data_IF_655696792360
#
_entry.id   IF_655696792360
#
_cell.length_a   1.000
_cell.length_b   1.000
_cell.length_c   1.000
_cell.angle_alpha   90.00
_cell.angle_beta   90.00
_cell.angle_gamma   90.00
#
_symmetry.space_group_name_H-M   'P 1'
#
loop_
_entity.id
_entity.type
_entity.pdbx_description
1 polymer ?
#
# COMPACT_ATOMS: atom_id res chain seq x y z
N UNK A 1 50.01 -3.37 18.77
CA UNK A 1 50.15 -3.67 17.36
C UNK A 1 49.29 -2.94 16.70
N UNK A 2 49.69 -1.53 15.56
CA UNK A 2 48.89 -0.80 15.18
C UNK A 2 48.76 -1.46 13.75
N UNK A 3 47.37 -1.68 13.40
CA UNK A 3 47.14 -2.09 11.63
C UNK A 3 46.22 -0.73 11.11
N UNK A 4 47.33 -0.12 10.50
CA UNK A 4 46.85 1.19 9.54
C UNK A 4 46.52 1.03 8.15
N UNK A 5 45.58 0.91 7.20
CA UNK A 5 45.61 0.93 6.02
C UNK A 5 44.24 1.18 5.67
N UNK A 6 43.87 2.38 5.48
CA UNK A 6 44.36 2.91 3.83
C UNK A 6 43.28 3.02 3.04
N UNK A 7 42.68 4.49 2.69
CA UNK A 7 42.04 4.97 1.31
C UNK A 7 41.92 4.11 0.55
N UNK A 8 40.22 4.26 0.08
CA UNK A 8 40.11 4.01 -1.06
C UNK A 8 39.57 5.21 -1.73
N UNK A 9 40.25 6.03 -2.78
CA UNK A 9 39.88 7.37 -3.39
C UNK A 9 39.40 7.04 -4.67
N UNK A 10 38.63 7.94 -5.15
CA UNK A 10 37.78 8.50 -6.60
C UNK A 10 38.11 7.33 -7.91
N UNK A 11 37.25 6.79 -8.16
CA UNK A 11 37.12 7.40 -9.73
C UNK A 11 36.33 6.96 -10.97
N UNK A 12 35.48 7.76 -11.89
CA UNK A 12 35.62 7.35 -13.02
C UNK A 12 34.12 6.40 -13.70
N UNK A 13 32.96 6.62 -14.14
CA UNK A 13 32.65 6.67 -15.67
C UNK A 13 31.62 8.01 -15.89
N UNK A 14 32.09 8.74 -16.29
CA UNK A 14 31.41 8.93 -17.97
C UNK A 14 30.43 9.02 -18.24
N UNK A 15 29.45 9.57 -18.71
CA UNK A 15 28.99 9.99 -19.82
C UNK A 15 28.58 9.69 -20.80
N UNK A 16 27.10 9.84 -21.29
CA UNK A 16 26.41 9.44 -22.14
C UNK A 16 25.31 10.25 -22.75
N UNK A 17 25.69 11.86 -22.48
CA UNK A 17 24.23 12.40 -23.02
C UNK A 17 24.06 12.13 -24.78
N UNK A 18 23.14 11.37 -24.50
CA UNK A 18 22.61 11.12 -26.29
C UNK A 18 22.00 12.27 -26.33
N UNK A 19 21.64 13.28 -27.46
CA UNK A 19 21.08 14.00 -27.71
C UNK A 19 20.23 13.58 -28.74
N UNK A 20 18.79 13.03 -28.56
CA UNK A 20 18.34 13.09 -30.11
C UNK A 20 17.27 14.10 -30.25
N UNK A 21 18.26 15.13 -31.05
CA UNK A 21 17.58 16.54 -31.69
C UNK A 21 17.24 15.18 -33.24
N UNK A 22 15.83 15.35 -33.23
CA UNK A 22 14.54 14.66 -34.28
C UNK A 22 14.42 15.74 -34.62
N UNK A 23 14.75 16.85 -35.62
CA UNK A 23 13.56 17.82 -36.53
C UNK A 23 12.97 16.58 -37.38
N UNK A 24 12.03 16.88 -37.25
CA UNK A 24 10.89 16.12 -38.55
C UNK A 24 10.01 17.05 -38.38
N UNK A 25 10.36 18.35 -39.14
CA UNK A 25 9.24 19.68 -39.57
C UNK A 25 8.56 18.61 -40.87
N UNK A 26 7.60 19.15 -41.78
CA UNK A 26 6.82 18.78 -42.76
C UNK A 26 6.89 17.46 -43.80
N UNK A 27 5.57 16.87 -43.41
CA UNK A 27 4.95 16.88 -44.65
C UNK A 27 3.37 16.41 -44.44
N UNK A 28 2.78 16.95 -45.25
CA UNK A 28 1.60 16.97 -46.05
C UNK A 28 0.09 16.48 -44.97
N UNK A 29 -0.94 17.58 -45.07
CA UNK A 29 -1.52 18.82 -46.03
C UNK A 29 -2.59 17.87 -47.25
N UNK A 30 -3.00 16.76 -46.80
CA UNK A 30 -4.26 16.17 -47.52
C UNK A 30 -4.98 15.89 -46.29
N UNK A 31 -6.32 16.94 -46.52
CA UNK A 31 -7.34 17.25 -47.25
C UNK A 31 -8.40 16.30 -47.81
N UNK A 32 -8.97 15.57 -46.75
CA UNK A 32 -10.08 14.45 -47.58
C UNK A 32 -11.34 14.96 -46.31
N UNK A 33 -12.60 15.57 -47.09
CA UNK A 33 -14.03 15.52 -46.49
C UNK A 33 -14.48 14.56 -47.26
N UNK A 34 -15.55 13.55 -46.34
CA UNK A 34 -16.49 13.16 -46.50
C UNK A 34 -17.46 13.39 -45.90
N UNK A 35 -18.61 14.33 -46.03
CA UNK A 35 -19.97 13.68 -46.54
C UNK A 35 -20.63 12.62 -45.82
N UNK A 36 -21.55 13.11 -44.41
CA UNK A 36 -22.79 12.59 -44.35
C UNK A 36 -23.63 11.97 -44.91
N UNK A 37 -24.27 11.36 -43.76
CA UNK A 37 -25.58 10.69 -43.60
C UNK A 37 -25.89 10.23 -42.02
N UNK A 38 -26.46 11.02 -41.51
CA UNK A 38 -27.86 11.43 -41.93
C UNK A 38 -28.69 10.20 -41.71
N UNK A 39 -30.06 10.55 -40.63
CA UNK A 39 -30.76 9.17 -40.42
C UNK A 39 -30.53 8.16 -39.75
N UNK A 40 -30.85 8.43 -38.25
CA UNK A 40 -32.37 7.59 -37.88
C UNK A 40 -32.49 8.32 -36.63
N UNK A 41 -33.92 8.91 -36.59
CA UNK A 41 -34.62 9.38 -35.38
C UNK A 41 -35.77 8.38 -35.42
N UNK A 42 -36.33 7.70 -34.33
CA UNK A 42 -37.81 7.49 -33.99
C UNK A 42 -37.78 7.77 -32.32
N UNK A 43 -38.20 8.60 -32.07
CA UNK A 43 -40.20 9.04 -32.63
C UNK A 43 -40.47 7.10 -32.02
N UNK A 44 -40.81 7.15 -30.40
CA UNK A 44 -41.91 6.63 -29.52
C UNK A 44 -42.52 7.44 -28.45
N UNK A 45 -43.28 8.31 -29.52
CA UNK A 45 -44.14 8.75 -28.43
C UNK A 45 -45.41 7.68 -27.98
N UNK A 46 -45.77 7.84 -26.61
CA UNK A 46 -47.09 8.04 -25.98
C UNK A 46 -47.51 7.52 -24.82
N UNK A 47 -48.19 8.54 -23.93
CA UNK A 47 -49.02 8.52 -23.02
C UNK A 47 -49.32 6.94 -22.32
N UNK A 48 -49.31 7.57 -20.95
CA UNK A 48 -49.71 6.68 -19.90
C UNK A 48 -49.90 6.73 -18.43
N UNK A 49 -51.26 7.71 -17.96
CA UNK A 49 -51.78 8.02 -16.47
C UNK A 49 -51.01 7.87 -15.31
N UNK A 50 -51.06 9.24 -14.39
CA UNK A 50 -51.04 9.18 -13.08
C UNK A 50 -52.41 8.43 -12.60
N UNK A 51 -52.11 7.13 -11.44
CA UNK A 51 -52.92 8.50 -10.20
C UNK A 51 -52.23 8.55 -9.04
N UNK A 52 -51.79 9.91 -8.57
CA UNK A 52 -52.35 10.33 -6.93
C UNK A 52 -52.72 9.40 -5.77
N UNK A 53 -51.76 8.86 -4.98
CA UNK A 53 -52.38 8.05 -3.72
C UNK A 53 -50.89 8.69 -2.29
N UNK A 54 -51.48 9.88 -1.55
CA UNK A 54 -51.38 10.15 -0.43
C UNK A 54 -50.52 8.87 0.14
N UNK A 55 -49.68 9.12 1.10
CA UNK A 55 -49.34 8.89 2.57
C UNK A 55 -48.49 9.61 3.42
N UNK A 56 -49.50 10.74 4.00
CA UNK A 56 -48.58 11.30 5.03
C UNK A 56 -48.60 10.47 6.50
N UNK A 57 -47.49 9.54 6.68
CA UNK A 57 -47.41 8.80 7.43
C UNK A 57 -46.54 9.34 8.67
N UNK A 58 -47.20 10.40 9.30
CA UNK A 58 -46.43 10.56 11.08
C UNK A 58 -45.74 9.79 11.50
N UNK A 59 -44.76 9.54 11.78
CA UNK A 59 -44.20 9.14 13.25
C UNK A 59 -42.97 9.58 14.07
N UNK A 60 -43.46 10.39 14.90
CA UNK A 60 -42.64 11.03 15.62
C UNK A 60 -42.11 9.95 16.99
N UNK A 61 -41.01 9.74 17.26
CA UNK A 61 -40.27 9.32 18.54
C UNK A 61 -38.97 8.36 18.44
N UNK A 62 -38.03 9.27 19.04
CA UNK A 62 -37.44 8.89 20.47
C UNK A 62 -35.90 9.48 20.15
N UNK A 63 -36.07 10.20 20.88
CA UNK A 63 -34.68 10.54 21.36
C UNK A 63 -34.21 9.72 22.03
N UNK A 64 -32.65 9.55 21.34
CA UNK A 64 -31.95 8.61 22.28
C UNK A 64 -30.76 9.52 23.04
N UNK A 65 -30.52 9.54 24.89
CA UNK A 65 -30.00 10.12 25.30
C UNK A 65 -28.41 9.92 24.89
N UNK A 66 -27.66 10.65 24.31
CA UNK A 66 -25.91 10.60 25.08
C UNK A 66 -25.75 10.06 25.76
N UNK A 67 -24.51 9.15 25.85
CA UNK A 67 -24.04 8.37 26.82
C UNK A 67 -22.12 7.89 26.61
N UNK A 68 -21.80 9.47 26.75
CA UNK A 68 -20.19 9.50 26.94
C UNK A 68 -19.71 8.42 27.95
N UNK A 69 -19.26 7.20 27.87
CA UNK A 69 -18.46 6.20 28.08
C UNK A 69 -16.96 5.70 27.85
N UNK A 70 -16.25 6.80 28.71
CA UNK A 70 -14.77 6.76 29.13
C UNK A 70 -14.56 5.29 30.01
N UNK A 71 -14.19 4.74 28.93
CA UNK A 71 -13.73 3.04 29.97
C UNK A 71 -12.29 3.26 29.35
N UNK A 72 -11.42 4.27 30.91
CA UNK A 72 -10.81 4.22 31.28
C UNK A 72 -9.97 2.49 31.16
N UNK A 73 -8.84 2.51 30.01
CA UNK A 73 -8.31 0.68 30.21
C UNK A 73 -7.42 0.94 31.59
N UNK A 74 -7.83 0.54 32.24
CA UNK A 74 -6.35 0.11 33.51
C UNK A 74 -5.79 -0.85 32.85
N UNK A 75 -4.10 -0.18 32.35
CA UNK A 75 -3.03 -0.99 31.99
C UNK A 75 -2.73 -2.32 33.57
N UNK A 76 -3.56 -3.16 33.81
CA UNK A 76 -3.07 -4.29 34.86
C UNK A 76 -1.68 -4.56 34.18
N UNK A 77 -0.74 -4.25 35.16
CA UNK A 77 0.71 -4.53 34.34
C UNK A 77 1.02 -6.46 35.16
N UNK A 78 0.18 -7.26 34.52
CA UNK A 78 0.52 -8.41 34.80
C UNK A 78 2.25 -8.86 34.32
N UNK A 79 2.97 -8.54 35.70
CA UNK A 79 4.19 -9.51 35.75
C UNK A 79 3.75 -10.76 36.00
N UNK A 80 4.19 -11.53 34.88
CA UNK A 80 4.50 -13.35 35.13
C UNK A 80 5.67 -13.26 35.91
N UNK A 81 5.29 -14.03 36.59
CA UNK A 81 6.62 -14.48 37.56
C UNK A 81 6.85 -16.07 36.83
N UNK A 82 8.15 -16.05 36.68
CA UNK A 82 8.70 -17.93 36.04
C UNK A 82 8.33 -18.38 37.14
N UNK A 83 7.40 -19.31 36.78
CA UNK A 83 7.56 -20.80 37.69
C UNK A 83 8.13 -21.41 37.06
N UNK A 84 9.37 -21.94 37.37
CA UNK A 84 10.38 -23.43 37.27
C UNK A 84 9.70 -24.07 38.13
N UNK A 85 8.90 -24.84 38.16
CA UNK A 85 8.42 -26.23 38.23
C UNK A 85 9.19 -27.60 37.64
N UNK A 86 9.74 -28.24 38.09
CA UNK A 86 10.79 -29.74 37.86
C UNK A 86 9.86 -30.48 38.26
N UNK A 87 9.94 -31.46 37.78
CA UNK A 87 10.15 -33.25 37.78
C UNK A 87 8.39 -33.72 37.50
N UNK A 88 8.08 -35.08 37.82
CA UNK A 88 9.39 -36.15 37.11
C UNK A 88 8.48 -37.05 36.26
N UNK A 89 8.87 -37.50 35.46
CA UNK A 89 8.82 -38.76 34.85
C UNK A 89 7.95 -40.14 36.00
N UNK A 90 7.02 -41.00 35.64
CA UNK A 90 7.68 -42.18 35.47
C UNK A 90 7.47 -43.45 33.78
N UNK A 91 8.25 -44.02 33.92
CA UNK A 91 8.46 -45.40 32.79
C UNK A 91 7.12 -46.30 32.88
N UNK A 92 7.61 -47.43 31.96
CA UNK A 92 7.32 -47.78 30.69
C UNK A 92 6.10 -48.74 30.48
N UNK A 93 5.23 -48.42 29.61
CA UNK A 93 4.22 -49.54 29.14
C UNK A 93 4.83 -50.12 27.80
N UNK A 94 4.81 -51.50 27.73
CA UNK A 94 5.26 -52.38 26.22
C UNK A 94 4.42 -52.68 25.28
N UNK A 95 5.03 -52.58 23.90
CA UNK A 95 4.65 -53.23 22.74
C UNK A 95 3.52 -53.09 22.24
N UNK A 96 3.50 -53.73 20.36
CA UNK A 96 4.50 -54.10 19.47
C UNK A 96 4.61 -53.58 18.40
N UNK A 97 6.10 -53.00 17.60
CA UNK A 97 6.68 -53.08 16.25
C UNK A 97 5.32 -52.50 15.28
N UNK A 98 6.05 -51.54 14.69
CA UNK A 98 5.80 -50.89 13.21
C UNK A 98 6.81 -50.21 12.80
N UNK A 99 7.01 -50.31 11.62
CA UNK A 99 8.22 -50.07 10.94
C UNK A 99 8.94 -49.11 10.55
N UNK A 100 9.92 -47.92 11.00
CA UNK A 100 10.53 -46.94 10.82
C UNK A 100 10.36 -46.39 9.43
N UNK A 101 9.85 -45.28 9.59
CA UNK A 101 10.74 -44.13 8.33
C UNK A 101 11.80 -42.86 8.96
N UNK A 102 12.47 -42.55 8.02
CA UNK A 102 14.14 -41.86 8.76
C UNK A 102 13.41 -40.55 9.06
N UNK A 103 13.69 -40.16 10.32
CA UNK A 103 13.07 -38.49 11.17
C UNK A 103 14.21 -37.55 10.44
N UNK A 104 13.84 -36.70 9.67
CA UNK A 104 14.68 -35.59 9.31
C UNK A 104 14.59 -34.93 11.15
N UNK A 105 15.85 -34.84 11.08
CA UNK A 105 17.09 -34.15 12.51
C UNK A 105 15.91 -32.15 12.46
N UNK A 106 15.45 -31.98 12.94
CA UNK A 106 15.03 -30.36 13.46
C UNK A 106 16.08 -29.75 14.53
N UNK A 107 17.09 -29.15 13.99
CA UNK A 107 18.00 -28.43 14.73
C UNK A 107 17.16 -27.18 14.63
N UNK A 108 17.58 -27.18 16.57
CA UNK A 108 16.67 -25.61 16.89
C UNK A 108 17.72 -24.29 17.07
N UNK A 109 16.88 -23.63 16.32
CA UNK A 109 17.75 -22.25 16.26
C UNK A 109 17.05 -21.79 17.62
N UNK A 110 18.39 -21.70 17.94
CA UNK A 110 18.42 -20.83 19.52
C UNK A 110 18.24 -18.99 18.48
N UNK A 111 17.09 -18.72 19.23
CA UNK A 111 16.47 -17.31 18.96
C UNK A 111 17.55 -16.63 20.40
N UNK A 112 18.16 -15.76 19.29
CA UNK A 112 19.16 -14.75 20.20
C UNK A 112 18.38 -13.34 20.23
N UNK A 113 17.79 -13.00 21.58
CA UNK A 113 17.59 -11.71 21.91
C UNK A 113 18.34 -10.55 21.71
N UNK A 114 18.40 -10.03 20.24
CA UNK A 114 19.40 -8.86 20.46
C UNK A 114 18.21 -7.34 20.93
N UNK A 115 18.53 -7.13 22.38
CA UNK A 115 18.72 -6.05 23.25
C UNK A 115 18.96 -4.43 22.30
N UNK A 116 17.92 -3.88 22.02
CA UNK A 116 18.15 -2.93 21.42
C UNK A 116 18.33 -1.95 22.60
N UNK A 117 19.60 -0.81 22.66
CA UNK A 117 19.53 0.00 23.27
C UNK A 117 19.02 1.55 23.09
N UNK A 118 18.20 1.94 23.92
CA UNK A 118 17.96 3.58 23.41
C UNK A 118 19.31 4.09 24.18
N UNK A 119 19.55 5.02 22.59
CA UNK A 119 20.82 5.67 22.94
C UNK A 119 20.08 7.02 22.98
N UNK A 120 20.01 7.86 24.04
CA UNK A 120 19.60 9.25 24.66
C UNK A 120 20.98 10.05 24.40
N UNK A 121 21.10 11.02 23.54
CA UNK A 121 21.88 12.22 23.30
C UNK A 121 20.84 13.03 22.71
N UNK A 122 20.58 14.20 23.19
CA UNK A 122 20.27 15.04 23.97
C UNK A 122 21.54 15.81 23.73
N UNK A 123 21.88 17.15 23.12
CA UNK A 123 22.63 18.02 22.17
C UNK A 123 22.03 18.98 22.35
N UNK A 124 21.79 19.90 23.38
CA UNK A 124 21.77 21.41 23.72
C UNK A 124 22.64 22.14 22.83
N UNK A 125 22.41 22.85 22.10
CA UNK A 125 23.51 24.34 22.13
C UNK A 125 22.60 25.01 21.63
N UNK A 126 22.22 26.20 22.27
CA UNK A 126 22.16 27.32 22.67
C UNK A 126 24.04 27.94 22.07
N UNK A 127 24.05 29.28 21.30
CA UNK A 127 24.82 30.39 21.73
C UNK A 127 25.36 31.10 20.11
N UNK A 128 24.27 32.26 20.02
CA UNK A 128 24.92 33.31 19.26
C UNK A 128 25.23 33.25 17.89
N UNK A 129 24.33 34.49 17.27
CA UNK A 129 24.68 35.46 16.19
C UNK A 129 25.72 36.61 16.84
N UNK A 130 26.68 36.60 16.13
CA UNK A 130 26.79 38.07 14.95
C UNK A 130 27.17 37.84 13.55
N UNK A 131 27.04 38.10 12.28
CA UNK A 131 27.45 38.89 11.71
C UNK A 131 28.21 39.04 11.05
N UNK A 132 28.42 38.06 9.63
CA UNK A 132 29.70 38.64 8.92
C UNK A 132 29.76 38.24 7.58
N UNK A 133 28.99 39.00 6.68
CA UNK A 133 29.89 38.89 5.44
C UNK A 133 29.44 38.04 4.26
N UNK A 134 28.62 38.62 3.28
CA UNK A 134 28.48 38.43 1.92
C UNK A 134 29.85 37.68 0.94
N UNK A 135 29.29 36.62 0.89
CA UNK A 135 30.21 35.46 -0.41
C UNK A 135 29.11 35.04 -1.37
N UNK A 136 29.06 35.65 -2.79
CA UNK A 136 28.39 35.27 -3.46
C UNK A 136 29.17 33.63 -4.09
N UNK A 137 28.47 32.59 -3.87
CA UNK A 137 28.61 31.49 -4.60
C UNK A 137 28.12 30.66 -3.98
N UNK A 138 27.84 29.48 -5.10
CA UNK A 138 27.71 28.22 -5.41
C UNK A 138 25.54 28.40 -5.06
N UNK A 139 24.89 28.54 -6.05
CA UNK A 139 23.56 28.37 -6.46
C UNK A 139 23.48 27.34 -7.10
N UNK A 140 24.01 25.70 -7.13
CA UNK A 140 23.63 24.57 -7.02
C UNK A 140 23.25 23.56 -6.64
N UNK A 141 23.25 23.66 -5.57
CA UNK A 141 23.17 22.55 -4.61
C UNK A 141 21.34 22.60 -3.87
N UNK A 142 20.56 23.43 -4.41
CA UNK A 142 19.11 24.20 -4.29
C UNK A 142 17.98 22.77 -4.89
N UNK A 143 18.33 21.85 -5.49
CA UNK A 143 17.58 21.01 -6.21
C UNK A 143 16.93 19.78 -5.59
N UNK A 144 17.75 19.02 -4.67
CA UNK A 144 17.85 17.71 -3.79
C UNK A 144 16.77 17.94 -2.80
N UNK A 145 16.91 19.08 -2.16
CA UNK A 145 16.06 19.39 -1.13
C UNK A 145 14.73 19.75 -1.27
N UNK A 146 14.02 20.56 -2.17
CA UNK A 146 12.71 20.31 -3.20
C UNK A 146 12.02 18.98 -3.31
N UNK A 147 13.04 18.28 -3.86
CA UNK A 147 12.46 17.12 -4.27
C UNK A 147 11.98 16.10 -3.47
N UNK A 148 12.82 15.89 -2.14
CA UNK A 148 12.55 15.12 -1.06
C UNK A 148 11.02 15.82 -0.24
N UNK A 149 11.37 17.53 -0.29
CA UNK A 149 9.72 17.64 0.30
C UNK A 149 8.74 17.09 -0.90
N UNK A 150 8.70 17.07 -1.83
CA UNK A 150 7.42 16.74 -2.96
C UNK A 150 7.00 15.45 -2.34
N UNK A 151 8.20 14.69 -2.38
CA UNK A 151 8.07 13.06 -2.50
C UNK A 151 6.76 13.01 -0.95
N UNK A 152 7.49 13.84 -0.04
CA UNK A 152 6.63 13.52 0.96
C UNK A 152 5.10 14.39 1.07
N UNK A 153 4.89 15.14 0.04
CA UNK A 153 3.34 15.60 -0.17
C UNK A 153 2.53 14.24 -0.77
N UNK A 154 3.31 13.76 -1.93
CA UNK A 154 2.51 13.05 -2.89
C UNK A 154 2.14 11.58 -1.56
N UNK A 155 3.31 10.77 -0.97
CA UNK A 155 2.76 9.83 0.13
C UNK A 155 2.15 10.22 1.10
N UNK A 156 1.70 11.38 1.60
CA UNK A 156 0.79 12.05 2.32
C UNK A 156 -0.69 11.98 1.43
N UNK A 157 -0.16 12.91 0.31
CA UNK A 157 -1.69 12.86 -0.75
C UNK A 157 -2.48 11.02 -0.93
N UNK A 158 -1.55 10.24 -1.28
CA UNK A 158 -1.77 9.15 -0.98
C UNK A 158 -2.63 8.04 0.59
N UNK A 159 -1.68 8.49 0.92
CA UNK A 159 -2.33 7.90 2.23
C UNK A 159 -3.76 8.63 2.54
N UNK A 160 -4.23 9.75 2.54
CA UNK A 160 -5.33 10.43 2.64
C UNK A 160 -6.17 10.05 1.59
N UNK A 161 -5.71 9.56 0.19
CA UNK A 161 -6.81 9.25 -0.86
C UNK A 161 -7.32 7.85 -0.67
N UNK A 162 -6.28 6.98 0.33
CA UNK A 162 -6.58 5.46 0.77
C UNK A 162 -7.89 5.68 2.25
N UNK A 163 -7.58 6.58 3.18
CA UNK A 163 -8.10 6.76 3.66
C UNK A 163 -9.60 7.48 4.01
N UNK A 164 -9.59 7.68 3.20
CA UNK A 164 -10.94 8.48 2.31
C UNK A 164 -12.13 7.74 2.34
N UNK A 165 -13.11 7.51 3.08
CA UNK A 165 -14.40 6.40 3.33
C UNK A 165 -15.33 6.26 2.22
N UNK A 166 -15.22 7.00 1.17
CA UNK A 166 -15.32 6.83 -0.56
C UNK A 166 -14.63 5.95 -1.07
N UNK A 167 -13.15 5.90 -0.41
CA UNK A 167 -12.55 4.75 -1.15
C UNK A 167 -12.33 3.34 -0.55
N UNK A 168 -13.20 3.70 0.77
CA UNK A 168 -12.99 2.34 1.66
C UNK A 168 -13.92 1.28 0.80
N UNK A 169 -13.58 0.13 0.67
CA UNK A 169 -14.65 -0.81 0.10
C UNK A 169 -15.11 -1.40 1.28
N UNK A 170 -16.40 -1.93 1.56
CA UNK A 170 -16.72 -3.06 2.57
C UNK A 170 -17.22 -4.20 1.56
N UNK A 171 -17.53 -4.07 0.11
CA UNK A 171 -18.00 -4.64 -0.48
C UNK A 171 -17.30 -6.36 -0.42
N UNK A 172 -18.01 -7.50 -0.50
CA UNK A 172 -17.40 -8.28 -0.49
C UNK A 172 -17.73 -9.13 -1.61
N UNK A 173 -17.21 -10.12 -2.15
CA UNK A 173 -17.18 -10.76 -3.66
C UNK A 173 -17.33 -12.14 -3.56
N UNK A 174 -18.39 -12.81 -4.16
CA UNK A 174 -18.50 -14.51 -3.92
C UNK A 174 -17.17 -15.12 -4.73
N UNK A 175 -16.36 -15.59 -4.31
CA UNK A 175 -15.36 -16.29 -5.72
C UNK A 175 -16.31 -16.94 -6.67
N UNK A 176 -15.47 -16.34 -7.69
CA UNK A 176 -16.15 -17.49 -9.30
C UNK A 176 -14.86 -18.08 -9.25
N UNK A 177 -15.05 -19.27 -10.00
CA UNK A 177 -14.07 -20.37 -10.10
C UNK A 177 -13.10 -19.77 -11.53
N UNK A 178 -12.96 -18.45 -12.46
CA UNK A 178 -12.43 -18.16 -13.51
C UNK A 178 -11.49 -16.98 -13.08
N UNK A 179 -11.94 -16.24 -11.62
CA UNK A 179 -11.14 -15.18 -11.49
C UNK A 179 -9.81 -16.12 -11.02
N UNK A 180 -8.83 -14.69 -11.41
CA UNK A 180 -7.90 -14.84 -11.18
C UNK A 180 -7.50 -14.09 -9.77
N UNK A 181 -7.52 -14.70 -8.49
CA UNK A 181 -7.13 -14.24 -7.44
C UNK A 181 -5.55 -13.78 -6.50
N UNK A 182 -5.50 -13.04 -5.68
CA UNK A 182 -4.27 -12.95 -5.17
C UNK A 182 -4.44 -12.47 -3.58
N UNK A 183 -3.91 -13.02 -2.97
CA UNK A 183 -4.11 -13.06 -1.41
C UNK A 183 -3.23 -12.20 -0.64
N UNK A 184 -3.43 -10.91 0.40
CA UNK A 184 -2.55 -10.07 0.95
C UNK A 184 -1.19 -10.17 0.86
N UNK A 185 -0.66 -11.58 1.10
CA UNK A 185 0.89 -11.63 1.48
C UNK A 185 1.32 -11.69 -0.16
N UNK A 186 0.81 -12.43 -0.92
CA UNK A 186 1.01 -12.55 -2.40
C UNK A 186 0.92 -10.85 -2.78
N UNK A 187 0.34 -10.05 -3.00
CA UNK A 187 0.03 -8.65 -3.57
C UNK A 187 1.46 -8.03 -2.51
N UNK A 188 1.66 -7.56 -1.29
CA UNK A 188 2.45 -7.11 -0.91
C UNK A 188 4.29 -7.65 -1.73
N UNK A 189 4.11 -9.32 -2.08
CA UNK A 189 5.39 -9.65 -2.66
C UNK A 189 5.52 -9.34 -3.81
N UNK A 190 4.33 -9.29 -4.64
CA UNK A 190 4.89 -9.47 -5.74
C UNK A 190 4.52 -8.24 -6.68
N UNK A 191 3.08 -7.03 -6.33
CA UNK A 191 2.48 -5.82 -6.53
C UNK A 191 3.48 -4.42 -5.60
N UNK A 192 3.90 -4.93 -4.25
CA UNK A 192 4.29 -3.60 -2.99
C UNK A 192 3.06 -3.37 -2.96
N UNK A 193 1.86 -3.52 -2.81
CA UNK A 193 0.65 -3.62 -2.51
C UNK A 193 0.53 -3.63 -1.00
N UNK A 194 0.23 -2.46 -0.01
CA UNK A 194 -0.02 -3.16 1.88
C UNK A 194 -1.14 -3.25 2.05
N UNK A 195 -1.36 -4.11 2.81
CA UNK A 195 -2.36 -4.73 3.60
C UNK A 195 -3.74 -3.08 3.60
N UNK A 196 -2.98 -2.38 4.53
CA UNK A 196 -3.57 -1.06 4.37
C UNK A 196 -4.24 -0.65 3.23
N UNK A 197 -3.48 -0.51 2.22
CA UNK A 197 -3.79 -0.02 0.69
C UNK A 197 -4.91 -1.19 0.06
N UNK A 198 -4.98 -2.33 0.58
CA UNK A 198 -5.61 -3.52 -0.40
C UNK A 198 -7.12 -2.83 0.55
N UNK A 199 -7.45 -2.40 1.50
CA UNK A 199 -8.84 -1.78 2.62
C UNK A 199 -10.09 -1.31 1.53
N UNK A 200 -9.04 -0.62 0.76
CA UNK A 200 -9.92 0.33 -0.25
C UNK A 200 -10.63 -0.63 -1.63
N UNK A 201 -9.91 -1.69 -1.62
CA UNK A 201 -10.55 -2.67 -2.64
C UNK A 201 -11.83 -4.23 -2.56
N UNK A 202 -12.80 -4.29 -3.01
CA UNK A 202 -13.52 -5.40 -2.89
C UNK A 202 -12.83 -6.76 -2.69
N UNK A 203 -13.19 -7.47 -1.76
CA UNK A 203 -12.56 -8.84 -0.82
C UNK A 203 -13.54 -10.03 -1.43
N UNK A 204 -13.30 -11.27 -1.01
CA UNK A 204 -13.80 -12.59 -0.68
C UNK A 204 -12.89 -12.77 0.40
N UNK A 205 -14.00 -13.27 1.62
CA UNK A 205 -13.26 -14.20 2.64
C UNK A 205 -13.09 -15.35 2.79
N UNK A 206 -12.19 -16.30 3.21
CA UNK A 206 -12.06 -17.30 2.66
C UNK A 206 -11.75 -17.80 3.77
N UNK A 207 -12.17 -19.34 4.24
CA UNK A 207 -11.76 -20.40 5.98
C UNK A 207 -10.56 -19.85 5.74
N UNK A 208 -9.59 -19.78 7.09
CA UNK A 208 -8.38 -20.11 6.84
C UNK A 208 -8.38 -21.81 7.09
N UNK A 209 -7.37 -22.28 6.29
CA UNK A 209 -6.76 -23.56 6.10
C UNK A 209 -6.01 -23.87 7.27
N UNK A 210 -5.63 -23.32 8.57
CA UNK A 210 -5.25 -23.59 9.45
C UNK A 210 -6.52 -23.88 10.92
N UNK A 211 -7.72 -23.62 10.26
CA UNK A 211 -9.09 -23.88 10.94
C UNK A 211 -9.77 -22.93 11.25
N UNK A 212 -11.03 -23.04 11.71
CA UNK A 212 -12.23 -22.33 11.82
C UNK A 212 -12.33 -21.08 13.30
N UNK A 213 -10.76 -21.08 14.00
CA UNK A 213 -11.01 -20.13 15.11
C UNK A 213 -9.49 -19.30 14.46
N UNK A 214 -9.50 -19.25 13.29
CA UNK A 214 -8.28 -17.75 12.61
C UNK A 214 -9.05 -16.84 12.20
N UNK A 215 -8.81 -15.91 11.62
CA UNK A 215 -9.33 -14.84 11.05
C UNK A 215 -9.66 -15.23 9.04
N UNK A 216 -10.45 -14.97 9.02
CA UNK A 216 -10.63 -15.47 7.44
C UNK A 216 -9.40 -14.71 6.69
N UNK A 217 -8.91 -15.67 5.43
CA UNK A 217 -8.00 -14.75 4.26
C UNK A 217 -8.95 -14.01 3.58
N UNK A 218 -8.24 -13.50 3.24
CA UNK A 218 -9.39 -12.04 2.00
C UNK A 218 -7.99 -12.22 0.96
N UNK A 219 -8.88 -12.26 -0.10
CA UNK A 219 -8.57 -12.25 -1.88
C UNK A 219 -9.10 -11.56 -2.27
N UNK A 220 -8.49 -10.82 -2.82
CA UNK A 220 -9.10 -9.44 -4.14
C UNK A 220 -8.50 -9.87 -5.27
N UNK A 221 -8.79 -9.62 -6.17
CA UNK A 221 -9.12 -9.93 -7.63
C UNK A 221 -7.41 -9.21 -7.98
N UNK A 222 -7.11 -10.26 -9.22
CA UNK A 222 -5.62 -9.97 -9.47
C UNK A 222 -5.46 -8.02 -10.12
N UNK A 223 -6.95 -8.18 -10.84
CA UNK A 223 -6.67 -6.81 -11.85
C UNK A 223 -6.76 -5.70 -10.65
N UNK A 224 -7.98 -5.64 -10.28
CA UNK A 224 -8.20 -4.74 -9.13
C UNK A 224 -6.40 -4.30 -8.47
N UNK A 225 -5.90 -5.11 -8.11
CA UNK A 225 -4.62 -5.19 -7.11
C UNK A 225 -3.48 -4.65 -8.20
N UNK A 226 -3.64 -5.15 -9.71
CA UNK A 226 -2.67 -4.25 -10.45
C UNK A 226 -2.98 -2.99 -10.78
N UNK A 227 -4.21 -2.36 -11.09
CA UNK A 227 -4.99 -0.97 -11.56
C UNK A 227 -3.96 -0.33 -10.02
N UNK A 228 -4.30 -0.70 -8.80
CA UNK A 228 -4.20 -0.04 -7.58
C UNK A 228 -2.58 0.06 -7.37
N UNK A 229 -1.57 -0.54 -8.23
CA UNK A 229 -0.32 -0.41 -7.78
C UNK A 229 0.15 0.16 -8.97
N UNK A 230 -0.55 0.28 -10.19
CA UNK A 230 -0.29 1.10 -11.17
C UNK A 230 -0.59 2.69 -10.80
N UNK A 231 -1.59 2.95 -10.61
CA UNK A 231 -2.16 4.18 -9.55
C UNK A 231 -1.09 4.59 -8.17
N UNK A 232 -0.51 3.52 -7.88
CA UNK A 232 0.14 4.41 -6.32
C UNK A 232 1.69 4.81 -6.86
N UNK A 233 2.13 4.50 -7.85
CA UNK A 233 3.54 4.85 -8.76
C UNK A 233 3.05 6.11 -9.52
N UNK A 234 2.00 5.85 -10.01
CA UNK A 234 1.79 7.50 -10.45
C UNK A 234 1.56 8.63 -9.74
N UNK A 235 0.29 8.33 -8.63
CA UNK A 235 0.88 8.93 -7.56
C UNK A 235 1.71 10.10 -6.57
N UNK A 236 2.85 7.92 -6.46
CA UNK A 236 3.72 8.45 -5.89
C UNK A 236 5.20 9.55 -6.64
N UNK A 237 4.74 9.41 -8.47
CA UNK A 237 5.83 10.35 -9.34
C UNK A 237 5.28 12.15 -8.70
N UNK A 238 3.74 12.03 -8.89
CA UNK A 238 3.37 13.26 -8.52
C UNK A 238 2.33 13.77 -9.64
N UNK A 239 1.79 12.65 -10.72
CA UNK A 239 1.30 12.74 -11.26
C UNK A 239 -0.51 13.13 -10.69
N UNK A 240 -1.25 13.97 -11.49
CA UNK A 240 -2.37 14.54 -11.45
C UNK A 240 -3.58 13.70 -11.06
N UNK A 241 -4.49 13.96 -10.09
CA UNK A 241 -5.45 12.41 -9.68
C UNK A 241 -6.90 13.00 -10.79
N UNK A 242 -6.53 13.88 -11.45
CA UNK A 242 -8.22 14.27 -12.06
C UNK A 242 -8.39 13.41 -13.45
N UNK A 243 -7.36 12.56 -13.83
CA UNK A 243 -7.56 11.71 -15.45
C UNK A 243 -7.54 10.65 -14.95
N UNK A 244 -8.47 9.71 -14.37
CA UNK A 244 -8.28 8.08 -13.93
C UNK A 244 -7.31 7.30 -15.03
N UNK A 245 -7.61 7.26 -16.31
CA UNK A 245 -7.08 6.74 -17.74
C UNK A 245 -5.50 7.33 -17.67
N UNK A 246 -5.77 8.70 -17.60
CA UNK A 246 -4.47 9.08 -18.38
C UNK A 246 -3.01 8.37 -16.50
N UNK A 247 -3.76 8.66 -15.49
CA UNK A 247 -2.95 8.16 -14.34
C UNK A 247 -2.58 7.36 -14.37
N UNK A 248 -3.42 6.01 -15.21
CA UNK A 248 -3.48 4.53 -15.22
C UNK A 248 -2.06 4.01 -15.96
N UNK A 249 -2.51 4.60 -17.09
CA UNK A 249 -1.65 4.69 -18.39
C UNK A 249 0.29 5.04 -17.84
N UNK A 250 0.02 6.02 -17.44
CA UNK A 250 1.54 6.33 -16.99
C UNK A 250 2.03 5.54 -15.41
N UNK A 251 0.99 5.28 -14.85
CA UNK A 251 1.46 4.32 -13.71
C UNK A 251 2.00 2.91 -14.43
N UNK A 252 1.26 2.84 -15.47
CA UNK A 252 1.59 1.18 -15.95
C UNK A 252 2.84 0.97 -16.62
N UNK A 253 3.58 2.33 -17.19
CA UNK A 253 4.67 2.22 -18.14
C UNK A 253 5.76 2.25 -16.77
N UNK A 254 5.54 3.29 -15.14
CA UNK A 254 6.40 3.43 -14.52
C UNK A 254 7.20 2.07 -13.33
N UNK A 255 5.51 1.39 -13.39
CA UNK A 255 5.51 0.28 -12.59
C UNK A 255 6.50 -0.89 -13.66
N UNK A 256 6.25 -1.25 -15.08
CA UNK A 256 7.20 -1.69 -15.52
C UNK A 256 8.53 -1.63 -15.92
N UNK A 257 8.99 -0.19 -15.72
CA UNK A 257 10.49 0.36 -15.81
C UNK A 257 11.07 0.00 -14.32
N UNK A 258 10.29 0.05 -12.92
CA UNK A 258 10.70 -0.41 -11.82
C UNK A 258 10.81 -1.86 -11.54
N UNK A 259 9.18 -3.14 -12.02
CA UNK A 259 9.59 -4.44 -11.98
C UNK A 259 9.52 -4.89 -12.79
N UNK A 260 9.70 -4.93 -14.12
CA UNK A 260 9.66 -5.67 -15.48
C UNK A 260 11.45 -5.80 -15.62
#
# INVERSE_FOLDING_TARGET
MPCTRAANKRARKARSDEKVNGDVADVMKHGKASEVTDSNQADNTEVGAAPEASNPGSHPMAANPTASRKTGTARIASKRKHSTSASPAPEPSQLPASPTVPAKQTQAIKKRKMQKQPTNQGQETEVKDPDTKESAKDEEDKPILTQSAKVRKWKKDWKEWISAPENQSTDQFQRTYNEDLVNVKESAKVYGVKGEELACLPHCPVQNPHGKGFTPMKFFLKADVVRLAFRKEAVLEGESQDDEDELLARGEKLYEQKHG
#
